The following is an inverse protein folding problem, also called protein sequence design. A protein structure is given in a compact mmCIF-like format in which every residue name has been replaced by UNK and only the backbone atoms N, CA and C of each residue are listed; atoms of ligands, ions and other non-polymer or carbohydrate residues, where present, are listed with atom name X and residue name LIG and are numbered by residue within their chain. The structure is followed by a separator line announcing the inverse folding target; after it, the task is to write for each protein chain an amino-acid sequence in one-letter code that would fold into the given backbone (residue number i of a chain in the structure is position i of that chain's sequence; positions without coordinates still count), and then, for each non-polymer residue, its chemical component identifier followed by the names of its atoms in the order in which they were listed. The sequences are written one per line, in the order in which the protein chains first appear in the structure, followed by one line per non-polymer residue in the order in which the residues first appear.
data_IF_767405019633
#
_entry.id   IF_767405019633
#
_cell.length_a   1.000
_cell.length_b   1.000
_cell.length_c   1.000
_cell.angle_alpha   90.00
_cell.angle_beta   90.00
_cell.angle_gamma   90.00
#
_symmetry.space_group_name_H-M   'P 1'
#
loop_
_entity.id
_entity.type
_entity.pdbx_description
1 polymer ?
#
# COMPACT_ATOMS: atom_id res chain seq x y z
N UNK A 1 -13.45 7.46 20.92
CA UNK A 1 -13.56 7.00 19.63
C UNK A 1 -14.30 8.33 18.89
N UNK A 2 -13.92 9.30 18.08
CA UNK A 2 -13.90 10.11 17.89
C UNK A 2 -14.35 9.92 15.96
N UNK A 3 -15.99 9.75 15.72
CA UNK A 3 -16.52 9.00 14.26
C UNK A 3 -16.29 10.54 13.53
N UNK A 4 -15.41 10.47 12.79
CA UNK A 4 -15.51 11.41 11.64
C UNK A 4 -16.40 11.05 11.00
N UNK A 5 -17.50 12.06 11.08
CA UNK A 5 -18.99 12.27 10.63
C UNK A 5 -18.27 12.63 8.94
N UNK A 6 -18.82 11.46 8.30
CA UNK A 6 -19.30 11.78 6.94
C UNK A 6 -20.27 12.85 6.29
N UNK A 7 -19.44 13.67 5.65
CA UNK A 7 -20.27 14.83 4.90
C UNK A 7 -21.63 15.37 4.59
N UNK A 8 -22.16 15.04 5.89
CA UNK A 8 -23.51 15.47 5.91
C UNK A 8 -23.95 17.04 6.65
N UNK A 9 -23.83 17.78 5.75
CA UNK A 9 -23.95 19.45 6.27
C UNK A 9 -22.50 19.72 6.79
N UNK A 10 -21.49 20.45 5.60
CA UNK A 10 -20.83 21.58 5.30
C UNK A 10 -21.74 22.63 5.33
N UNK A 11 -22.16 23.53 6.01
CA UNK A 11 -23.03 24.75 5.47
C UNK A 11 -22.36 25.44 4.33
N UNK A 12 -23.52 26.28 3.46
CA UNK A 12 -23.05 26.05 2.29
C UNK A 12 -21.62 27.23 2.32
N UNK A 13 -21.49 27.82 3.39
CA UNK A 13 -20.42 29.52 3.95
C UNK A 13 -18.77 28.80 4.70
N UNK A 14 -19.06 27.29 4.21
CA UNK A 14 -18.51 26.97 5.76
C UNK A 14 -16.91 27.03 5.10
N UNK A 15 -15.56 27.81 5.68
CA UNK A 15 -14.76 28.05 5.13
C UNK A 15 -13.55 27.67 4.48
N UNK A 16 -14.44 26.02 5.03
CA UNK A 16 -13.33 25.03 4.49
C UNK A 16 -13.87 24.37 2.95
N UNK A 17 -14.99 24.90 2.53
CA UNK A 17 -15.79 24.25 1.51
C UNK A 17 -14.90 24.63 0.26
N UNK A 18 -14.38 23.53 -0.82
CA UNK A 18 -14.10 24.15 -1.90
C UNK A 18 -15.10 24.26 -2.50
N UNK A 19 -15.54 25.43 -3.35
CA UNK A 19 -17.06 25.71 -3.92
C UNK A 19 -16.65 25.71 -5.86
N UNK A 20 -15.14 25.80 -6.06
CA UNK A 20 -14.43 25.75 -7.12
C UNK A 20 -13.68 24.71 -7.26
N UNK A 21 -13.26 23.62 -7.91
CA UNK A 21 -12.60 22.42 -7.90
C UNK A 21 -12.29 22.24 -9.36
N UNK A 22 -10.77 22.71 -10.21
CA UNK A 22 -10.48 22.09 -11.18
C UNK A 22 -10.14 20.30 -11.85
N UNK A 23 -10.45 20.15 -12.69
CA UNK A 23 -10.69 18.52 -12.83
C UNK A 23 -8.83 18.65 -12.68
N UNK A 24 -8.05 18.79 -13.10
CA UNK A 24 -6.38 18.88 -13.21
C UNK A 24 -6.41 18.67 -11.52
N UNK A 25 -6.81 19.28 -10.60
CA UNK A 25 -6.80 19.14 -9.20
C UNK A 25 -7.16 18.21 -8.53
N UNK A 26 -8.28 17.99 -9.10
CA UNK A 26 -9.66 16.35 -8.39
C UNK A 26 -8.32 14.89 -8.73
N UNK A 27 -7.85 15.36 -10.12
CA UNK A 27 -7.61 13.96 -10.86
C UNK A 27 -5.97 13.84 -10.05
N UNK A 28 -5.32 14.88 -10.10
CA UNK A 28 -3.84 14.74 -8.78
C UNK A 28 -4.19 14.51 -7.65
N UNK A 29 -5.16 15.06 -7.28
CA UNK A 29 -5.58 14.49 -5.41
C UNK A 29 -5.96 12.44 -5.72
N UNK A 30 -6.53 12.40 -6.43
CA UNK A 30 -7.22 11.10 -6.50
C UNK A 30 -5.83 10.18 -7.11
N UNK A 31 -4.85 10.48 -7.40
CA UNK A 31 -3.74 9.71 -8.12
C UNK A 31 -2.75 9.92 -7.08
N UNK A 32 -2.82 10.71 -5.90
CA UNK A 32 -1.89 11.17 -4.43
C UNK A 32 -2.65 10.10 -3.67
N UNK A 33 -4.08 9.69 -3.37
CA UNK A 33 -4.64 8.87 -2.82
C UNK A 33 -4.18 7.76 -3.18
N UNK A 34 -4.50 7.23 -4.48
CA UNK A 34 -4.16 5.69 -4.98
C UNK A 34 -3.11 5.83 -4.53
N UNK A 35 -1.85 6.56 -4.74
CA UNK A 35 -0.31 6.32 -4.44
C UNK A 35 -0.47 5.74 -3.10
N UNK A 36 -0.85 6.74 -2.02
CA UNK A 36 -0.65 6.85 -0.99
C UNK A 36 -1.52 5.66 -0.25
N UNK A 37 -2.51 4.52 -1.07
CA UNK A 37 -3.27 3.80 -0.08
C UNK A 37 -2.76 2.46 -0.62
N UNK A 38 -2.08 2.33 -1.81
CA UNK A 38 -2.33 0.97 -2.53
C UNK A 38 -0.91 0.99 -3.40
N UNK A 39 0.11 2.02 -3.63
CA UNK A 39 1.33 1.55 -4.13
C UNK A 39 2.31 0.79 -2.93
N UNK A 40 3.11 -0.30 -3.28
CA UNK A 40 2.92 -1.44 -2.52
C UNK A 40 4.96 -1.80 -3.30
N UNK A 41 5.41 -2.27 -2.17
CA UNK A 41 7.14 -2.89 -2.47
C UNK A 41 7.56 -3.92 -1.97
N UNK A 42 8.04 -4.89 -1.84
CA UNK A 42 8.61 -5.90 -1.52
C UNK A 42 9.72 -5.23 -0.48
N UNK A 43 9.19 -6.56 0.81
CA UNK A 43 10.32 -5.83 1.90
C UNK A 43 11.68 -6.15 1.07
N UNK A 44 12.74 -4.99 1.99
CA UNK A 44 13.94 -4.94 1.22
C UNK A 44 14.48 -4.74 0.55
N UNK A 45 13.32 -4.32 -0.84
CA UNK A 45 13.63 -3.42 -2.24
C UNK A 45 13.72 -1.96 -1.73
N UNK A 46 13.32 -1.28 -0.35
CA UNK A 46 13.82 -0.14 -0.01
C UNK A 46 14.62 -0.46 1.41
N UNK A 47 15.51 0.69 1.57
CA UNK A 47 15.84 0.70 3.14
C UNK A 47 15.69 2.25 3.55
N UNK A 48 15.56 2.25 5.10
CA UNK A 48 16.17 3.24 5.19
C UNK A 48 17.39 3.46 6.02
N UNK A 49 18.40 4.38 5.36
CA UNK A 49 19.44 4.58 5.94
C UNK A 49 19.31 5.47 7.33
N UNK A 50 20.63 5.31 8.40
CA UNK A 50 20.75 6.14 9.58
C UNK A 50 20.57 7.54 9.87
N UNK A 51 20.83 8.47 8.31
CA UNK A 51 20.76 9.59 8.16
C UNK A 51 19.03 10.14 8.13
N UNK A 52 18.49 8.61 7.86
CA UNK A 52 16.57 9.14 7.60
C UNK A 52 16.15 9.09 6.37
N UNK A 53 17.24 8.98 5.12
CA UNK A 53 16.81 9.20 3.92
C UNK A 53 16.64 7.95 3.97
N UNK A 54 15.72 7.49 2.71
CA UNK A 54 14.79 6.23 1.89
C UNK A 54 15.75 5.97 0.52
N UNK A 55 16.10 4.82 0.17
CA UNK A 55 16.78 4.69 -1.00
C UNK A 55 16.45 3.82 -1.55
N UNK A 56 16.52 2.71 -2.34
CA UNK A 56 16.50 1.67 -3.37
C UNK A 56 17.75 0.90 -2.83
N UNK A 57 17.80 -0.31 -2.79
CA UNK A 57 18.56 -1.71 -1.59
C UNK A 57 19.62 -2.16 -3.33
N UNK A 58 20.89 -1.78 -3.29
CA UNK A 58 21.42 -2.41 -4.92
C UNK A 58 21.39 -3.77 -4.57
N UNK A 59 21.32 -4.51 -2.88
CA UNK A 59 21.49 -5.81 -2.49
C UNK A 59 20.03 -6.47 -2.72
N UNK A 60 19.42 -5.72 -2.87
CA UNK A 60 17.94 -6.35 -3.05
C UNK A 60 17.52 -7.50 -4.09
N UNK A 61 18.02 -8.90 -4.06
CA UNK A 61 17.77 -10.06 -5.25
C UNK A 61 16.25 -10.50 -5.42
N UNK A 62 15.28 -9.79 -4.52
CA UNK A 62 14.10 -10.71 -4.69
C UNK A 62 13.71 -11.42 -3.22
N UNK A 63 12.41 -11.32 -3.40
CA UNK A 63 11.64 -12.07 -1.99
C UNK A 63 12.25 -13.72 -2.24
N UNK A 64 12.11 -14.33 -1.41
CA UNK A 64 12.34 -15.88 -1.10
C UNK A 64 11.20 -16.60 -1.59
N UNK A 65 11.20 -17.49 -2.46
CA UNK A 65 9.81 -18.30 -2.45
C UNK A 65 8.54 -18.58 -1.54
N UNK A 66 9.42 -18.92 0.29
CA UNK A 66 8.65 -18.80 1.45
C UNK A 66 7.81 -17.48 1.58
N UNK A 67 8.42 -16.38 1.63
CA UNK A 67 8.33 -14.86 1.85
C UNK A 67 7.20 -14.03 0.96
N UNK A 68 7.37 -14.68 -0.60
CA UNK A 68 6.71 -14.48 -1.60
C UNK A 68 5.36 -14.34 -1.46
N UNK A 69 4.65 -16.05 -0.55
CA UNK A 69 3.71 -16.20 0.26
C UNK A 69 2.83 -15.49 1.05
N UNK A 70 3.65 -14.25 1.38
CA UNK A 70 3.40 -13.38 2.95
C UNK A 70 2.78 -12.39 2.65
N UNK A 71 1.69 -11.89 2.77
CA UNK A 71 1.54 -10.41 2.95
C UNK A 71 2.15 -9.76 3.95
N UNK A 72 2.91 -10.36 4.51
CA UNK A 72 3.85 -9.79 5.60
C UNK A 72 5.17 -9.17 5.10
N UNK A 73 5.64 -9.50 3.39
CA UNK A 73 6.46 -9.33 2.69
C UNK A 73 6.56 -8.02 1.70
N UNK A 74 5.16 -7.46 1.61
CA UNK A 74 5.17 -6.38 1.06
C UNK A 74 4.09 -5.32 2.31
N UNK A 75 5.00 -4.36 1.63
CA UNK A 75 4.83 -2.97 2.39
C UNK A 75 4.34 -1.52 1.35
N UNK A 76 3.56 -0.79 1.97
CA UNK A 76 3.01 0.30 1.49
C UNK A 76 4.39 1.56 1.06
N UNK A 77 4.33 2.12 0.00
CA UNK A 77 5.27 3.20 -0.12
C UNK A 77 4.70 4.25 0.19
N UNK A 78 4.73 4.76 1.14
CA UNK A 78 4.79 6.36 2.05
C UNK A 78 4.87 5.86 3.45
N UNK A 79 4.83 7.54 4.03
CA UNK A 79 5.22 7.46 5.79
C UNK A 79 3.96 6.42 6.75
N UNK A 80 4.96 5.61 7.28
CA UNK A 80 4.51 4.90 8.04
C UNK A 80 3.12 5.61 8.79
N UNK A 81 2.05 4.84 9.00
CA UNK A 81 0.51 5.52 9.85
C UNK A 81 0.57 4.66 11.19
N UNK A 82 0.86 3.79 11.10
CA UNK A 82 0.68 2.89 12.05
C UNK A 82 2.05 2.99 13.29
N UNK A 83 1.71 2.62 14.68
CA UNK A 83 2.50 2.81 15.85
C UNK A 83 3.82 2.24 15.55
N UNK A 84 4.98 2.73 15.78
CA UNK A 84 6.11 2.00 15.58
C UNK A 84 6.51 0.57 16.53
N UNK A 85 5.79 0.03 17.22
CA UNK A 85 5.45 -0.39 18.51
C UNK A 85 4.87 -1.73 17.28
N UNK A 86 3.72 -1.22 16.42
CA UNK A 86 3.16 -2.61 15.87
C UNK A 86 4.01 -3.25 14.40
N UNK A 87 4.81 -2.56 13.70
CA UNK A 87 5.84 -3.01 13.14
C UNK A 87 6.69 -4.08 14.02
N UNK A 88 7.33 -4.07 14.71
CA UNK A 88 8.50 -4.41 15.86
C UNK A 88 7.56 -5.79 16.13
N UNK A 89 6.50 -6.19 16.74
CA UNK A 89 5.84 -7.35 16.88
C UNK A 89 5.13 -8.70 15.76
N UNK A 90 5.46 -7.76 14.62
CA UNK A 90 4.76 -8.61 13.33
C UNK A 90 5.73 -9.99 13.44
N UNK A 91 7.29 -9.87 13.63
CA UNK A 91 8.21 -10.58 12.76
C UNK A 91 8.64 -10.82 13.50
N UNK A 92 9.76 -12.05 13.90
CA UNK A 92 11.21 -12.76 14.84
C UNK A 92 12.15 -12.28 13.92
N UNK A 93 12.48 -11.70 12.60
CA UNK A 93 13.50 -11.42 11.81
C UNK A 93 13.51 -10.02 11.90
N UNK A 94 12.54 -9.21 12.77
CA UNK A 94 12.53 -7.61 12.46
C UNK A 94 13.86 -6.68 12.01
N UNK A 95 13.97 -6.14 11.45
CA UNK A 95 15.09 -5.25 10.78
C UNK A 95 14.63 -3.86 10.72
N UNK A 96 14.54 -2.77 11.25
CA UNK A 96 14.39 -1.70 11.41
C UNK A 96 14.86 -0.74 9.70
N UNK A 97 16.11 -0.67 9.33
CA UNK A 97 16.24 -0.54 7.84
C UNK A 97 15.09 -1.34 6.92
N UNK A 98 14.58 -2.12 6.80
CA UNK A 98 13.62 -2.85 5.80
C UNK A 98 12.84 -3.09 6.53
N UNK A 99 11.90 -3.00 7.44
CA UNK A 99 10.48 -3.21 8.20
C UNK A 99 10.06 -1.87 8.75
N UNK A 100 10.90 -0.33 7.87
CA UNK A 100 10.39 0.72 8.34
C UNK A 100 8.45 1.16 7.75
N UNK A 101 8.35 0.79 6.89
CA UNK A 101 7.25 1.04 5.74
C UNK A 101 6.30 0.02 6.73
N UNK A 102 4.92 0.50 6.85
CA UNK A 102 3.63 -0.48 6.88
C UNK A 102 3.45 -1.56 6.56
N UNK A 103 3.35 -2.78 6.74
CA UNK A 103 2.62 -3.72 5.65
C UNK A 103 1.21 -4.15 5.64
N UNK A 104 0.54 -4.42 4.49
CA UNK A 104 -0.24 -4.82 3.93
C UNK A 104 -1.01 -5.80 4.56
N UNK A 105 -0.77 -6.81 4.94
CA UNK A 105 -1.18 -7.41 6.41
C UNK A 105 -2.05 -6.58 7.48
N UNK A 106 -1.39 -5.59 7.49
CA UNK A 106 -2.45 -5.23 8.58
C UNK A 106 -3.79 -4.35 7.86
N UNK A 107 -3.71 -4.28 6.75
CA UNK A 107 -5.04 -3.22 6.34
C UNK A 107 -6.15 -4.01 7.11
N UNK A 108 -7.41 -3.11 6.77
CA UNK A 108 -8.42 -3.62 7.66
C UNK A 108 -9.23 -3.37 6.22
N UNK A 109 -10.08 -4.21 5.73
CA UNK A 109 -10.45 -5.48 6.86
C UNK A 109 -9.32 -6.02 6.23
N UNK A 110 -9.44 -7.44 7.05
CA UNK A 110 -8.00 -8.53 6.68
C UNK A 110 -8.65 -8.96 5.38
N UNK A 111 -7.90 -9.35 4.55
CA UNK A 111 -8.37 -10.03 2.93
C UNK A 111 -8.92 -8.79 2.37
N UNK A 112 -8.62 -7.74 1.88
CA UNK A 112 -8.25 -6.67 0.86
C UNK A 112 -7.47 -7.03 0.08
N UNK A 113 -6.78 -7.48 0.30
CA UNK A 113 -5.65 -7.68 -0.71
C UNK A 113 -5.57 -9.40 -1.52
N UNK A 114 -5.84 -9.11 -2.41
CA UNK A 114 -5.65 -10.70 -3.46
C UNK A 114 -4.44 -10.96 -3.70
N UNK A 115 -3.68 -11.81 -2.78
CA UNK A 115 -2.69 -12.77 -3.01
C UNK A 115 -2.44 -13.56 -4.06
N UNK A 116 -1.64 -13.62 -5.51
CA UNK A 116 -1.75 -14.91 -6.59
C UNK A 116 -0.46 -15.02 -7.00
N UNK A 117 -0.38 -16.67 -6.63
CA UNK A 117 1.20 -17.23 -7.60
C UNK A 117 0.89 -17.69 -8.53
N UNK A 118 1.95 -17.35 -9.60
CA UNK A 118 1.27 -18.15 -10.86
C UNK A 118 2.80 -18.51 -11.17
N UNK A 119 2.98 -19.29 -12.80
CA UNK A 119 4.06 -19.59 -13.28
C UNK A 119 5.01 -20.14 -12.62
N UNK A 120 4.17 -21.63 -12.17
CA UNK A 120 4.45 -22.24 -10.85
C UNK A 120 5.92 -21.66 -9.73
N UNK A 121 5.45 -20.42 -9.79
CA UNK A 121 6.06 -19.60 -7.94
C UNK A 121 6.72 -19.38 -8.54
N UNK A 122 7.20 -19.04 -10.05
CA UNK A 122 8.13 -17.36 -10.01
C UNK A 122 7.85 -16.49 -10.26
N UNK A 123 6.61 -16.05 -9.90
CA UNK A 123 5.56 -14.81 -10.30
C UNK A 123 4.42 -14.57 -9.05
N UNK A 124 4.50 -13.31 -8.98
CA UNK A 124 3.54 -12.98 -8.10
C UNK A 124 2.60 -11.82 -8.21
N UNK A 125 1.68 -12.14 -7.82
CA UNK A 125 0.54 -11.00 -8.46
C UNK A 125 -0.19 -10.68 -6.75
N UNK A 126 0.08 -9.17 -6.95
CA UNK A 126 -1.04 -8.38 -5.66
C UNK A 126 -2.31 -7.48 -6.50
N UNK A 127 -3.61 -7.71 -6.25
CA UNK A 127 -4.66 -7.08 -6.54
C UNK A 127 -5.36 -6.23 -5.01
N UNK A 128 -5.52 -4.61 -5.57
CA UNK A 128 -6.11 -4.48 -3.89
C UNK A 128 -7.68 -4.45 -4.58
N UNK A 129 -8.73 -4.76 -3.43
CA UNK A 129 -9.72 -4.86 -3.49
C UNK A 129 -10.51 -3.40 -3.39
N UNK A 130 -10.29 -2.73 -2.59
CA UNK A 130 -10.45 -1.42 -2.37
C UNK A 130 -10.22 -0.12 -3.49
N UNK A 131 -9.42 -0.42 -4.35
CA UNK A 131 -8.57 0.29 -5.76
C UNK A 131 -8.71 -0.76 -6.86
N UNK A 132 -9.97 -1.21 -7.09
CA UNK A 132 -9.94 -1.85 -8.33
C UNK A 132 -9.27 -1.74 -9.83
N UNK A 133 -8.39 -2.38 -10.17
CA UNK A 133 -7.27 -1.72 -11.20
C UNK A 133 -5.79 -1.77 -10.52
N UNK A 134 -5.63 -1.48 -9.94
CA UNK A 134 -4.62 -1.94 -8.75
C UNK A 134 -4.21 -3.41 -8.82
N UNK A 135 -2.63 -2.99 -9.38
CA UNK A 135 -1.88 -4.13 -9.56
C UNK A 135 -0.17 -3.69 -9.14
N UNK A 136 0.48 -5.15 -8.92
CA UNK A 136 1.43 -4.77 -8.37
C UNK A 136 2.03 -6.44 -8.47
N UNK A 137 3.17 -6.38 -9.38
CA UNK A 137 3.69 -7.87 -9.35
C UNK A 137 5.31 -8.16 -8.96
N UNK A 138 5.93 -9.30 -8.95
CA UNK A 138 7.10 -9.30 -8.11
C UNK A 138 7.85 -10.80 -8.64
N UNK A 139 8.35 -10.49 -9.36
CA UNK A 139 9.55 -12.31 -10.28
C UNK A 139 10.44 -12.27 -9.12
N UNK A 140 10.11 -13.82 -8.21
CA UNK A 140 10.47 -13.93 -7.10
C UNK A 140 12.48 -14.59 -7.48
N UNK A 141 13.04 -14.44 -6.70
CA UNK A 141 14.47 -14.00 -6.58
C UNK A 141 15.11 -13.54 -7.99
N UNK A 142 14.17 -12.28 -8.03
CA UNK A 142 14.69 -11.23 -8.61
C UNK A 142 14.53 -9.84 -8.40
N UNK A 143 15.01 -8.99 -8.09
CA UNK A 143 15.14 -7.25 -8.09
C UNK A 143 13.36 -7.13 -8.77
N UNK A 144 13.14 -7.53 -9.82
CA UNK A 144 11.98 -7.41 -10.98
C UNK A 144 10.96 -7.29 -10.36
N UNK A 145 10.45 -6.10 -10.50
CA UNK A 145 9.09 -5.55 -9.53
C UNK A 145 8.43 -4.38 -10.14
N UNK A 146 7.11 -4.64 -10.05
CA UNK A 146 6.47 -2.95 -10.32
C UNK A 146 5.36 -3.26 -10.28
N UNK A 147 4.27 -2.01 -10.30
CA UNK A 147 2.61 -1.71 -9.56
C UNK A 147 1.90 -0.93 -11.16
N UNK A 148 0.57 -1.46 -11.48
CA UNK A 148 -0.02 -0.63 -12.35
C UNK A 148 -1.11 -0.35 -11.74
N UNK A 149 -1.54 1.25 -12.21
CA UNK A 149 -3.11 1.30 -11.79
C UNK A 149 -3.98 1.57 -13.46
N UNK A 150 -5.14 0.44 -13.55
CA UNK A 150 -5.63 0.68 -14.76
C UNK A 150 -6.94 0.65 -14.38
N UNK A 151 -8.20 2.42 -13.83
CA UNK A 151 -9.40 1.99 -13.54
C UNK A 151 -10.10 3.42 -13.57
N UNK A 152 -10.75 3.66 -12.86
CA UNK A 152 -12.15 4.76 -13.30
C UNK A 152 -11.53 5.91 -12.06
N UNK A 153 -10.65 5.74 -10.88
CA UNK A 153 -10.23 6.48 -10.05
C UNK A 153 -11.23 6.32 -8.67
N UNK A 154 -12.28 5.16 -8.78
CA UNK A 154 -13.37 4.92 -7.64
C UNK A 154 -12.96 3.75 -6.66
N UNK A 155 -12.41 4.45 -5.36
CA UNK A 155 -12.47 3.34 -4.41
C UNK A 155 -13.66 2.45 -3.88
N UNK A 156 -13.64 0.95 -3.80
CA UNK A 156 -14.64 0.12 -3.41
C UNK A 156 -14.61 0.78 -2.17
N UNK A 157 -15.87 0.91 -1.51
CA UNK A 157 -15.99 1.42 -0.13
C UNK A 157 -16.69 0.19 0.47
N UNK A 158 -17.36 -0.38 -0.52
CA UNK A 158 -17.96 -1.92 0.22
C UNK A 158 -17.23 -3.30 0.45
N UNK A 159 -15.85 -3.30 0.19
CA UNK A 159 -14.98 -4.07 0.43
C UNK A 159 -15.40 -4.58 2.26
N UNK A 160 -15.53 -4.19 3.04
CA UNK A 160 -15.92 -4.63 4.71
C UNK A 160 -17.20 -5.45 4.65
N UNK A 161 -18.36 -5.16 3.22
CA UNK A 161 -19.64 -5.74 3.32
C UNK A 161 -19.44 -7.14 2.50
N UNK A 162 -18.18 -7.07 1.92
CA UNK A 162 -17.72 -8.23 0.63
C UNK A 162 -16.90 -9.39 1.44
N UNK A 163 -16.49 -9.31 2.52
CA UNK A 163 -15.17 -10.25 2.91
C UNK A 163 -15.82 -10.65 4.47
#
# INVERSE_FOLDING_TARGET
MKTKVLDEALEENHPDRCTIMKEESRLAATISIISEEAEVCARGQLIKQPSGTVVLNPNFYGLTAAEAKQLKSYLHIRPAQQRWNTNLLTRQDYNYSMDFLDSIDQDIPSGCWNLSIEQAGSMVYLKSLYWPGMMYFHKVRTADAGFLYVGNGRKNLDVPFLL
#
